data_IF_859444472833
#
_entry.id   IF_859444472833
#
_cell.length_a   1.000
_cell.length_b   1.000
_cell.length_c   1.000
_cell.angle_alpha   90.00
_cell.angle_beta   90.00
_cell.angle_gamma   90.00
#
_symmetry.space_group_name_H-M   'P 1'
#
loop_
_entity.id
_entity.type
_entity.pdbx_description
1 polymer ?
#
# COMPACT_ATOMS: atom_id res chain seq x y z
N UNK A 1 -89.37 -2.44 -7.81
CA UNK A 1 -87.86 -2.24 -8.76
C UNK A 1 -87.19 -1.61 -7.74
N UNK A 2 -86.33 -2.11 -7.73
CA UNK A 2 -84.74 -1.16 -6.77
C UNK A 2 -83.80 -1.40 -7.79
N UNK A 3 -83.52 -0.23 -8.14
CA UNK A 3 -81.99 0.33 -9.19
C UNK A 3 -80.79 -0.07 -8.34
N UNK A 4 -80.15 -1.35 -8.51
CA UNK A 4 -79.21 -1.33 -7.80
C UNK A 4 -77.52 -0.51 -8.81
N UNK A 5 -77.09 0.60 -8.31
CA UNK A 5 -76.21 1.08 -8.49
C UNK A 5 -74.70 0.40 -8.54
N UNK A 6 -74.13 -0.05 -9.31
CA UNK A 6 -72.77 -0.49 -9.32
C UNK A 6 -71.76 1.06 -9.33
N UNK A 7 -71.01 0.72 -8.40
CA UNK A 7 -70.23 1.57 -8.41
C UNK A 7 -68.35 1.05 -8.36
N UNK A 8 -68.51 1.01 -9.55
CA UNK A 8 -66.74 0.71 -10.40
C UNK A 8 -65.83 1.23 -9.49
N UNK A 9 -65.08 0.78 -8.13
CA UNK A 9 -63.96 1.22 -7.48
C UNK A 9 -62.70 1.41 -8.88
N UNK A 10 -62.51 1.89 -9.36
CA UNK A 10 -60.94 1.86 -10.10
C UNK A 10 -59.96 2.12 -9.03
N UNK A 11 -59.01 0.77 -9.00
CA UNK A 11 -57.77 0.76 -7.98
C UNK A 11 -57.00 1.56 -9.04
N UNK A 12 -56.78 2.64 -8.89
CA UNK A 12 -55.32 3.32 -9.22
C UNK A 12 -54.20 2.86 -8.44
N UNK A 13 -53.55 1.71 -8.76
CA UNK A 13 -51.90 1.20 -8.00
C UNK A 13 -51.12 2.09 -8.42
N UNK A 14 -50.76 2.52 -7.77
CA UNK A 14 -49.71 3.88 -7.99
C UNK A 14 -48.08 2.57 -7.72
N UNK A 15 -47.89 2.06 -8.95
CA UNK A 15 -46.43 1.47 -8.86
C UNK A 15 -45.46 2.53 -8.62
N UNK A 16 -44.78 2.47 -7.27
CA UNK A 16 -43.75 3.32 -6.83
C UNK A 16 -42.81 2.27 -7.71
N UNK A 17 -42.32 2.61 -8.79
CA UNK A 17 -40.68 1.93 -9.02
C UNK A 17 -39.98 3.12 -7.86
N UNK A 18 -39.61 2.36 -6.96
CA UNK A 18 -38.14 2.42 -6.52
C UNK A 18 -37.35 2.17 -7.32
N UNK A 19 -36.63 3.63 -7.62
CA UNK A 19 -35.20 3.46 -8.41
C UNK A 19 -34.64 2.85 -6.98
N UNK A 20 -34.35 1.64 -6.79
CA UNK A 20 -32.66 1.11 -6.70
C UNK A 20 -31.96 1.14 -7.12
N UNK A 21 -31.10 2.30 -6.72
CA UNK A 21 -29.75 2.71 -7.13
C UNK A 21 -29.22 1.46 -6.51
N UNK A 22 -28.75 0.83 -8.00
CA UNK A 22 -27.86 -0.45 -7.71
C UNK A 22 -26.60 0.12 -7.33
N UNK A 23 -26.17 0.42 -6.25
CA UNK A 23 -25.03 1.13 -5.58
C UNK A 23 -24.50 -0.11 -4.31
N UNK A 24 -24.84 -1.08 -4.83
CA UNK A 24 -24.62 -2.23 -3.86
C UNK A 24 -22.87 -2.24 -4.21
N UNK A 25 -22.10 -1.38 -3.73
CA UNK A 25 -20.65 -1.15 -3.60
C UNK A 25 -20.50 -2.07 -2.43
N UNK A 26 -19.44 -2.68 -2.75
CA UNK A 26 -19.11 -3.80 -1.35
C UNK A 26 -18.06 -2.67 -0.76
N UNK A 27 -18.25 -2.96 0.81
CA UNK A 27 -17.51 -2.55 2.09
C UNK A 27 -18.27 -1.34 2.58
N UNK A 28 -17.85 -0.72 4.02
CA UNK A 28 -18.32 0.14 4.38
C UNK A 28 -16.83 0.49 5.28
N UNK A 29 -16.72 2.42 5.13
CA UNK A 29 -15.75 2.71 5.87
C UNK A 29 -16.31 3.26 7.18
N UNK A 30 -15.67 2.79 8.70
CA UNK A 30 -15.90 3.19 9.57
C UNK A 30 -14.93 4.04 10.37
N UNK A 31 -15.04 4.92 11.60
CA UNK A 31 -13.91 5.42 11.90
C UNK A 31 -13.11 4.34 12.76
N UNK A 32 -12.08 3.98 13.13
CA UNK A 32 -11.24 3.39 13.91
C UNK A 32 -10.61 4.40 15.26
N UNK A 33 -9.95 3.68 15.90
CA UNK A 33 -8.89 4.33 17.25
C UNK A 33 -8.36 5.31 16.44
N UNK A 34 -8.00 6.37 16.89
CA UNK A 34 -6.68 7.34 16.55
C UNK A 34 -5.93 6.78 16.60
N UNK A 35 -4.44 6.81 15.54
CA UNK A 35 -2.87 6.63 16.14
C UNK A 35 -2.20 7.54 16.94
N UNK A 36 -2.04 7.00 18.37
CA UNK A 36 -0.96 7.36 19.21
C UNK A 36 0.09 8.42 19.19
N UNK A 37 0.37 8.44 18.03
CA UNK A 37 1.89 9.39 17.94
C UNK A 37 1.48 10.91 16.99
N UNK A 38 2.17 11.31 16.66
CA UNK A 38 2.04 12.55 15.77
C UNK A 38 1.75 12.12 14.50
N UNK A 39 0.36 13.20 13.75
CA UNK A 39 0.51 12.85 12.57
C UNK A 39 1.97 13.16 11.35
N UNK A 40 1.67 12.06 11.07
CA UNK A 40 3.16 12.42 9.56
C UNK A 40 2.20 11.34 8.16
N UNK A 41 3.61 11.77 7.39
CA UNK A 41 3.41 10.79 6.19
C UNK A 41 4.70 10.32 5.95
N UNK A 42 4.63 9.64 4.76
CA UNK A 42 5.52 8.59 4.78
C UNK A 42 5.99 7.62 5.53
N UNK A 43 4.84 7.70 6.78
CA UNK A 43 5.47 6.29 7.37
C UNK A 43 5.53 4.98 7.28
N UNK A 44 6.69 3.91 7.93
CA UNK A 44 6.75 2.97 7.33
C UNK A 44 5.65 2.10 7.82
N UNK A 45 5.21 0.67 7.48
CA UNK A 45 4.27 -0.49 7.92
C UNK A 45 5.06 -1.83 8.14
N UNK A 46 5.03 -2.48 9.13
CA UNK A 46 5.10 -4.13 8.86
C UNK A 46 4.05 -4.72 9.95
N UNK A 47 3.76 -6.26 9.95
CA UNK A 47 2.97 -7.09 10.93
C UNK A 47 3.27 -7.89 10.93
N UNK A 48 3.36 -8.01 12.40
CA UNK A 48 4.05 -10.02 12.65
C UNK A 48 3.26 -10.30 13.40
N UNK A 49 2.74 -11.74 13.23
CA UNK A 49 1.72 -11.99 14.13
C UNK A 49 0.47 -11.67 14.82
N UNK A 50 -0.24 -10.85 13.75
CA UNK A 50 -1.59 -10.20 13.76
C UNK A 50 -1.13 -8.46 14.66
N UNK A 51 -0.27 -8.82 14.80
CA UNK A 51 0.28 -6.81 15.48
C UNK A 51 0.73 -6.05 14.22
N UNK A 52 0.33 -4.80 14.25
CA UNK A 52 0.86 -4.29 13.48
C UNK A 52 1.76 -3.12 13.91
N UNK A 53 3.21 -2.62 13.16
CA UNK A 53 4.00 -1.77 13.22
C UNK A 53 3.97 -0.45 12.99
N UNK A 54 3.65 0.70 13.13
CA UNK A 54 3.66 2.07 12.44
C UNK A 54 5.03 2.85 12.78
N UNK A 55 5.96 3.22 12.70
CA UNK A 55 6.32 4.29 12.45
C UNK A 55 7.75 5.33 11.69
N UNK A 56 8.23 6.08 11.93
CA UNK A 56 9.35 6.97 11.01
C UNK A 56 8.40 7.86 10.27
N UNK A 57 8.51 8.58 9.26
CA UNK A 57 7.67 9.39 8.59
C UNK A 57 8.24 10.64 8.82
N UNK A 58 7.47 11.59 8.24
CA UNK A 58 7.61 13.33 7.96
C UNK A 58 6.43 14.02 8.33
N UNK A 59 6.54 14.88 9.72
CA UNK A 59 5.59 15.83 10.51
C UNK A 59 6.17 17.22 10.10
N UNK A 60 5.70 18.13 8.98
CA UNK A 60 5.87 19.49 8.20
C UNK A 60 5.62 20.07 9.97
N UNK A 61 4.72 19.99 10.90
CA UNK A 61 4.02 20.78 12.01
C UNK A 61 4.90 20.78 12.96
N UNK A 62 5.83 19.87 12.98
CA UNK A 62 6.81 19.92 14.23
C UNK A 62 7.48 21.34 14.01
N UNK A 63 7.37 22.20 15.31
CA UNK A 63 8.06 22.73 15.53
C UNK A 63 9.83 22.69 16.53
N UNK A 64 10.52 21.29 15.31
CA UNK A 64 12.09 21.35 15.79
C UNK A 64 12.34 21.17 14.25
N UNK A 65 13.91 21.49 14.33
CA UNK A 65 14.78 21.58 13.31
C UNK A 65 15.16 20.56 12.39
N UNK A 66 14.67 19.13 13.27
CA UNK A 66 14.03 17.69 12.11
C UNK A 66 12.85 17.35 12.50
N UNK A 67 12.06 17.41 10.88
CA UNK A 67 10.65 16.96 10.97
C UNK A 67 10.56 15.49 11.07
N UNK A 68 11.28 15.22 10.84
CA UNK A 68 11.68 13.32 10.56
C UNK A 68 11.60 12.76 11.96
N UNK A 69 10.95 11.68 11.95
CA UNK A 69 10.49 11.07 13.32
C UNK A 69 11.41 9.57 13.29
N UNK A 70 11.30 9.38 14.36
CA UNK A 70 12.47 7.87 14.67
C UNK A 70 11.33 6.91 15.61
N UNK A 71 9.99 7.53 16.29
CA UNK A 71 9.61 6.51 16.98
C UNK A 71 8.91 5.85 16.33
N UNK A 72 8.34 4.45 16.98
CA UNK A 72 7.49 3.69 16.50
C UNK A 72 6.61 3.17 17.75
N UNK A 73 5.47 2.39 17.01
CA UNK A 73 3.69 1.88 17.78
C UNK A 73 3.66 1.08 17.04
N UNK A 74 3.37 -0.03 18.03
CA UNK A 74 2.67 -0.99 17.95
C UNK A 74 0.70 -0.52 17.79
N UNK A 75 0.24 -1.67 17.13
CA UNK A 75 -1.30 -1.64 17.25
C UNK A 75 -1.61 -3.28 17.68
N UNK A 76 -1.91 -3.39 18.45
CA UNK A 76 -2.60 -4.70 19.33
C UNK A 76 -3.78 -4.46 19.83
N UNK A 77 -5.16 -5.23 19.89
CA UNK A 77 -6.29 -5.23 20.56
C UNK A 77 -6.93 -4.04 20.67
N UNK A 78 -6.70 -3.50 19.46
CA UNK A 78 -7.50 -1.49 19.12
C UNK A 78 -7.05 -0.49 20.22
N UNK A 79 -5.38 -0.77 20.28
CA UNK A 79 -4.42 -0.11 21.31
C UNK A 79 -3.35 0.06 20.46
N UNK A 80 -3.24 1.51 20.69
CA UNK A 80 -1.54 1.64 20.12
C UNK A 80 -0.96 2.03 20.86
N UNK A 81 0.09 1.33 21.29
CA UNK A 81 1.01 1.15 22.28
C UNK A 81 2.89 2.10 21.88
N UNK A 82 3.56 2.97 21.93
CA UNK A 82 4.29 3.02 21.99
C UNK A 82 5.70 2.38 21.91
N UNK A 83 6.69 1.54 21.28
CA UNK A 83 7.66 0.49 21.68
C UNK A 83 8.79 1.53 21.24
N UNK A 84 10.24 0.62 20.88
CA UNK A 84 11.13 1.16 21.37
C UNK A 84 11.67 2.08 19.80
N UNK A 85 11.85 3.13 20.17
CA UNK A 85 12.71 4.14 19.05
C UNK A 85 13.48 3.30 18.06
N UNK A 86 13.32 3.96 17.14
CA UNK A 86 14.39 3.28 15.50
C UNK A 86 15.74 4.02 15.86
N UNK A 87 16.74 3.41 15.99
CA UNK A 87 18.10 3.62 16.45
C UNK A 87 18.46 4.59 14.97
N UNK A 88 18.43 4.25 14.23
CA UNK A 88 19.00 4.78 13.22
C UNK A 88 18.57 6.52 12.76
N UNK A 89 19.20 7.23 11.45
CA UNK A 89 17.95 8.82 11.35
C UNK A 89 17.13 8.75 10.89
N UNK A 90 16.21 9.59 11.74
CA UNK A 90 14.83 9.73 11.32
C UNK A 90 14.77 10.28 9.38
N UNK A 91 13.71 9.52 9.18
CA UNK A 91 13.46 9.27 7.81
C UNK A 91 12.13 9.20 7.25
N UNK A 92 11.51 9.62 6.00
CA UNK A 92 10.17 8.65 5.79
C UNK A 92 10.40 8.69 3.82
N UNK A 93 9.78 7.48 3.60
CA UNK A 93 9.30 6.76 2.15
C UNK A 93 10.33 5.71 2.84
N UNK A 94 10.66 5.21 3.50
CA UNK A 94 11.42 3.84 4.13
C UNK A 94 10.38 2.26 4.10
N UNK A 95 11.17 1.63 3.87
CA UNK A 95 10.58 0.43 3.68
C UNK A 95 10.65 -0.92 4.71
N UNK A 96 9.74 -1.60 5.14
CA UNK A 96 10.06 -2.97 5.88
C UNK A 96 9.57 -3.93 5.13
N UNK A 97 10.04 -5.11 5.40
CA UNK A 97 9.42 -6.73 5.28
C UNK A 97 10.51 -6.93 6.56
N UNK A 98 9.63 -8.57 6.64
CA UNK A 98 9.54 -9.58 7.75
C UNK A 98 10.57 -10.78 6.92
N UNK A 99 10.96 -11.21 8.40
CA UNK A 99 12.08 -12.70 7.52
C UNK A 99 11.99 -13.04 9.06
N UNK A 100 11.91 -14.47 8.99
CA UNK A 100 11.49 -15.47 10.17
C UNK A 100 10.85 -14.59 11.45
N UNK A 101 10.07 -14.01 11.74
CA UNK A 101 9.52 -13.36 12.90
C UNK A 101 9.95 -11.96 13.57
N UNK A 102 11.33 -11.57 12.37
CA UNK A 102 11.81 -9.99 12.56
C UNK A 102 11.80 -9.34 11.42
N UNK A 103 11.20 -7.72 11.72
CA UNK A 103 11.08 -6.67 10.89
C UNK A 103 12.71 -6.13 10.47
N UNK A 104 12.97 -6.00 9.41
CA UNK A 104 13.69 -5.51 9.03
C UNK A 104 13.27 -3.87 8.18
N UNK A 105 13.80 -2.91 8.67
CA UNK A 105 13.41 -1.54 7.99
C UNK A 105 14.62 -0.58 7.42
N UNK A 106 14.48 0.02 6.21
CA UNK A 106 15.41 0.64 5.85
C UNK A 106 15.05 1.29 4.58
N UNK A 107 16.09 1.99 4.14
CA UNK A 107 15.91 2.89 2.82
C UNK A 107 15.52 4.53 3.51
N UNK A 108 14.90 4.81 2.74
CA UNK A 108 13.96 6.25 2.80
C UNK A 108 14.99 7.68 2.60
N UNK A 109 14.85 8.54 3.27
CA UNK A 109 14.88 9.94 2.73
C UNK A 109 14.61 10.79 4.09
N UNK A 110 16.16 11.50 4.15
CA UNK A 110 15.94 12.88 5.27
C UNK A 110 16.43 13.92 4.33
N UNK A 111 15.03 15.02 4.40
CA UNK A 111 14.94 16.59 3.55
C UNK A 111 15.97 17.14 4.35
N UNK A 112 16.90 18.45 2.94
CA UNK A 112 17.58 18.85 3.48
C UNK A 112 16.71 19.99 4.90
N UNK A 113 17.37 20.05 5.66
CA UNK A 113 16.71 21.00 6.85
C UNK A 113 18.02 21.79 7.06
N UNK A 114 18.23 22.97 8.10
CA UNK A 114 18.86 24.20 8.54
C UNK A 114 20.10 23.56 8.85
N UNK A 115 19.96 22.46 9.71
CA UNK A 115 21.37 22.09 10.35
C UNK A 115 21.85 20.35 10.03
N UNK A 116 21.29 20.08 8.51
CA UNK A 116 21.30 18.64 7.51
C UNK A 116 21.20 18.93 6.69
N UNK A 117 22.27 18.07 5.57
CA UNK A 117 22.14 17.69 4.31
C UNK A 117 21.38 16.67 4.26
N UNK A 118 20.72 16.97 2.72
CA UNK A 118 19.68 16.17 2.27
C UNK A 118 20.36 14.29 2.22
N UNK A 119 19.74 13.75 2.70
CA UNK A 119 20.56 12.06 3.04
C UNK A 119 19.37 11.03 2.27
N UNK A 120 20.04 10.29 1.50
CA UNK A 120 19.16 8.75 0.74
C UNK A 120 19.98 7.39 1.88
N UNK A 121 19.05 6.58 1.96
CA UNK A 121 19.82 5.96 2.81
C UNK A 121 19.20 4.34 2.06
N UNK A 122 20.38 3.38 2.30
CA UNK A 122 20.58 1.98 1.38
C UNK A 122 20.74 1.34 2.78
N UNK A 123 20.42 1.07 4.09
CA UNK A 123 20.96 0.38 5.67
C UNK A 123 19.33 -0.18 6.24
N UNK A 124 19.33 -1.35 6.44
CA UNK A 124 18.10 -1.84 6.98
C UNK A 124 18.85 -1.84 8.21
N UNK A 125 17.89 -1.65 9.71
CA UNK A 125 17.60 -2.03 11.08
C UNK A 125 16.86 -3.37 11.13
N UNK A 126 17.56 -4.19 11.93
CA UNK A 126 16.58 -5.22 12.19
C UNK A 126 15.50 -5.30 14.47
N UNK A 127 14.20 -5.13 14.00
CA UNK A 127 13.51 -5.12 14.97
C UNK A 127 13.03 -6.51 15.67
N UNK A 128 13.48 -7.29 16.79
CA UNK A 128 12.96 -8.23 17.31
C UNK A 128 11.92 -8.01 18.30
N UNK A 129 10.53 -8.65 17.94
CA UNK A 129 8.93 -8.06 18.56
C UNK A 129 9.55 -9.26 20.23
N UNK A 130 9.95 -9.93 20.27
CA UNK A 130 10.17 -10.59 21.42
C UNK A 130 10.60 -9.66 22.44
N UNK A 131 11.38 -9.12 22.37
CA UNK A 131 12.42 -8.26 22.92
C UNK A 131 11.97 -7.11 23.06
N UNK A 132 11.24 -6.02 21.91
CA UNK A 132 10.93 -5.20 21.90
C UNK A 132 12.63 -3.77 21.50
N UNK A 133 13.81 -4.61 21.07
CA UNK A 133 14.72 -4.36 20.43
C UNK A 133 14.63 -3.82 18.89
N UNK A 134 15.90 -2.97 19.01
CA UNK A 134 16.22 -3.30 17.67
C UNK A 134 17.61 -3.62 17.85
N UNK A 135 18.36 -3.46 16.54
CA UNK A 135 20.02 -3.86 16.44
C UNK A 135 20.26 -2.67 16.64
N UNK A 136 21.67 -2.20 17.27
CA UNK A 136 22.58 -0.25 17.21
C UNK A 136 22.63 -0.11 15.90
N UNK A 137 23.13 -1.10 15.09
CA UNK A 137 23.33 -0.70 13.80
C UNK A 137 22.96 -1.60 12.68
N UNK A 138 22.69 -0.88 11.65
CA UNK A 138 22.04 -1.21 10.88
C UNK A 138 22.84 -3.10 10.35
N UNK A 139 22.47 -3.92 10.26
CA UNK A 139 22.15 -5.70 10.27
C UNK A 139 22.64 -5.66 8.61
N UNK A 140 21.54 -5.13 7.48
CA UNK A 140 22.02 -4.84 6.20
C UNK A 140 22.19 -4.16 5.13
N UNK A 141 22.21 -3.98 4.29
CA UNK A 141 22.26 -3.38 3.28
C UNK A 141 22.04 -3.29 1.70
N UNK A 142 21.01 -2.53 1.01
CA UNK A 142 21.16 -2.72 0.19
C UNK A 142 22.09 -3.32 -0.72
N UNK A 143 22.20 -4.81 -2.04
CA UNK A 143 23.64 -4.90 -2.47
C UNK A 143 24.08 -4.17 -3.06
N UNK A 144 25.46 -4.43 -3.18
CA UNK A 144 26.70 -3.43 -4.40
C UNK A 144 25.78 -3.30 -5.47
N UNK A 145 26.10 -2.38 -6.35
CA UNK A 145 25.36 -1.55 -7.11
C UNK A 145 24.27 -1.25 -7.25
N UNK A 146 23.13 -1.84 -5.83
CA UNK A 146 22.16 -0.67 -5.96
C UNK A 146 22.22 0.67 -5.10
N UNK A 147 21.56 1.46 -5.37
CA UNK A 147 21.22 2.86 -5.03
C UNK A 147 20.16 3.06 -3.57
N UNK A 148 21.02 3.91 -2.87
CA UNK A 148 20.23 4.86 -1.90
C UNK A 148 18.80 5.29 -2.19
N UNK A 149 17.71 5.25 -1.75
CA UNK A 149 16.21 5.45 -2.44
C UNK A 149 15.17 5.89 -1.27
N UNK A 150 14.16 5.58 -1.47
CA UNK A 150 13.10 6.32 -0.84
C UNK A 150 11.79 5.70 -1.71
N UNK A 151 10.44 6.04 -0.99
CA UNK A 151 9.71 5.41 -1.99
C UNK A 151 9.43 4.01 -2.79
N UNK A 152 10.33 3.32 -2.19
CA UNK A 152 10.52 1.65 -2.51
C UNK A 152 9.26 0.98 -2.42
N UNK A 153 9.17 0.15 -3.07
CA UNK A 153 8.02 -1.21 -2.59
C UNK A 153 9.15 -2.37 -2.20
N UNK A 154 8.12 -3.13 -1.14
CA UNK A 154 9.03 -4.02 -0.07
C UNK A 154 7.51 -5.12 -0.09
N UNK A 155 8.13 -6.47 -0.08
CA UNK A 155 6.60 -7.24 0.65
C UNK A 155 7.63 -8.43 1.44
N UNK A 156 7.52 -9.45 2.39
CA UNK A 156 7.50 -10.26 2.78
C UNK A 156 6.86 -12.10 2.15
N UNK A 157 7.51 -12.39 1.48
CA UNK A 157 6.69 -14.12 0.77
C UNK A 157 7.94 -15.15 0.61
N UNK A 158 7.03 -16.28 1.89
CA UNK A 158 7.83 -17.31 1.97
C UNK A 158 8.85 -17.40 2.73
N UNK A 159 8.75 -16.66 3.84
CA UNK A 159 9.96 -16.11 4.89
C UNK A 159 11.31 -15.16 3.97
N UNK A 160 11.14 -14.55 3.31
CA UNK A 160 11.82 -13.67 2.52
C UNK A 160 11.25 -12.18 2.66
N UNK A 161 12.08 -11.55 2.77
CA UNK A 161 11.69 -9.94 2.05
C UNK A 161 12.05 -9.54 1.00
N UNK A 162 11.78 -8.79 0.15
CA UNK A 162 11.63 -8.18 -1.53
C UNK A 162 11.89 -6.63 -1.18
N UNK A 163 12.90 -6.44 -1.94
CA UNK A 163 12.78 -4.52 -1.88
C UNK A 163 13.19 -4.52 -3.08
N UNK A 164 12.22 -3.17 -4.06
CA UNK A 164 12.94 -2.79 -5.34
C UNK A 164 12.15 -0.88 -5.40
N UNK A 165 12.55 -0.88 -7.14
CA UNK A 165 12.15 0.16 -6.97
C UNK A 165 12.70 1.74 -6.14
N UNK A 166 11.36 2.64 -6.81
CA UNK A 166 11.79 3.92 -5.55
C UNK A 166 11.95 4.87 -6.61
N UNK A 167 13.07 5.93 -5.84
CA UNK A 167 13.79 6.88 -6.72
C UNK A 167 14.89 7.76 -5.42
N UNK A 168 15.91 7.10 -6.44
CA UNK A 168 17.18 8.11 -5.65
C UNK A 168 17.52 9.39 -5.75
N UNK A 169 18.50 9.97 -5.72
CA UNK A 169 18.97 11.28 -5.67
C UNK A 169 19.14 12.03 -7.30
N UNK A 170 18.30 13.24 -7.14
CA UNK A 170 18.50 13.50 -8.95
C UNK A 170 17.05 13.02 -9.17
N UNK A 171 16.19 12.55 -8.68
CA UNK A 171 15.14 12.29 -9.08
C UNK A 171 15.05 11.23 -10.45
N UNK A 172 16.03 10.33 -9.71
CA UNK A 172 16.25 8.99 -10.86
C UNK A 172 14.89 7.83 -10.14
N UNK A 173 14.40 7.75 -11.13
CA UNK A 173 13.69 6.49 -10.72
C UNK A 173 14.18 5.34 -11.29
N UNK A 174 13.67 4.06 -10.10
CA UNK A 174 14.69 2.76 -10.10
C UNK A 174 14.06 1.47 -11.01
N UNK A 175 14.32 0.35 -11.63
CA UNK A 175 14.26 -0.66 -12.06
C UNK A 175 14.81 -1.66 -11.20
N UNK A 176 14.23 -2.57 -10.53
CA UNK A 176 15.35 -3.15 -9.63
C UNK A 176 14.07 -3.98 -8.75
N UNK A 177 14.41 -5.32 -8.21
CA UNK A 177 13.88 -5.96 -6.94
C UNK A 177 15.44 -6.76 -6.65
N UNK A 178 15.12 -7.04 -5.68
CA UNK A 178 15.83 -7.68 -4.61
C UNK A 178 15.41 -8.58 -3.41
N UNK A 179 15.94 -9.83 -3.25
CA UNK A 179 15.23 -10.63 -2.08
C UNK A 179 15.97 -10.99 -1.40
N UNK A 180 16.16 -11.21 -0.24
CA UNK A 180 16.68 -10.86 0.87
C UNK A 180 16.36 -12.16 2.16
N UNK A 181 17.13 -13.63 1.95
CA UNK A 181 17.13 -14.33 2.63
C UNK A 181 17.09 -14.16 3.77
N UNK A 182 17.23 -13.39 4.89
CA UNK A 182 17.97 -13.52 6.01
C UNK A 182 19.39 -13.59 6.49
N UNK A 183 20.26 -13.07 5.04
CA UNK A 183 21.48 -13.32 5.26
C UNK A 183 22.11 -12.58 3.97
N UNK A 184 21.68 -13.11 2.74
CA UNK A 184 22.29 -12.84 1.70
C UNK A 184 21.26 -11.78 1.00
N UNK A 185 21.87 -10.71 -0.05
CA UNK A 185 20.57 -10.14 -1.30
C UNK A 185 20.99 -10.91 -2.34
N UNK A 186 19.94 -11.16 -2.69
CA UNK A 186 19.97 -11.85 -4.53
C UNK A 186 19.30 -10.55 -5.54
N UNK A 187 19.44 -10.48 -6.57
CA UNK A 187 18.48 -9.66 -7.63
C UNK A 187 18.08 -10.46 -8.54
N UNK A 188 16.59 -10.25 -8.07
CA UNK A 188 15.52 -11.44 -8.65
C UNK A 188 14.42 -10.45 -10.04
N UNK A 189 15.33 -9.42 -10.51
CA UNK A 189 14.97 -8.44 -11.45
C UNK A 189 13.41 -8.14 -11.00
N UNK A 190 13.32 -7.10 -12.08
CA UNK A 190 12.09 -6.22 -12.68
C UNK A 190 11.69 -6.05 -13.63
N UNK A 191 10.54 -6.82 -14.30
CA UNK A 191 10.07 -6.93 -15.62
C UNK A 191 9.42 -5.83 -15.96
N UNK A 192 8.76 -4.30 -14.66
CA UNK A 192 8.01 -3.58 -15.20
C UNK A 192 8.66 -2.04 -15.66
N UNK A 193 8.51 -1.30 -15.58
CA UNK A 193 9.22 0.26 -15.91
C UNK A 193 9.35 0.57 -14.49
N UNK A 194 10.44 1.39 -14.70
CA UNK A 194 11.08 2.13 -13.43
C UNK A 194 10.23 3.06 -12.40
N UNK A 195 10.11 2.99 -11.57
CA UNK A 195 8.87 3.62 -10.73
C UNK A 195 9.15 3.82 -9.12
N UNK A 196 8.80 5.09 -8.94
CA UNK A 196 8.70 5.31 -7.48
C UNK A 196 6.87 5.10 -6.92
N UNK A 197 6.30 4.98 -5.50
CA UNK A 197 5.39 5.40 -4.66
C UNK A 197 4.91 4.22 -5.31
N UNK A 198 5.07 2.68 -5.98
CA UNK A 198 4.04 1.70 -6.08
C UNK A 198 3.54 1.10 -5.04
N UNK A 199 2.65 0.19 -5.06
CA UNK A 199 1.92 -0.19 -4.26
C UNK A 199 2.22 -1.67 -4.34
N UNK A 200 2.17 -2.81 -3.26
CA UNK A 200 2.74 -4.21 -2.95
C UNK A 200 1.31 -4.59 -2.30
N UNK A 201 0.83 -6.00 -2.26
CA UNK A 201 0.09 -6.86 -1.57
C UNK A 201 0.29 -7.98 -2.09
N UNK A 202 0.47 -9.32 -0.74
CA UNK A 202 0.41 -10.58 -1.40
C UNK A 202 -0.75 -11.29 -0.61
N UNK A 203 -1.22 -12.33 -1.70
CA UNK A 203 -2.05 -13.57 -1.64
C UNK A 203 -1.64 -14.71 -1.61
N UNK A 204 -1.54 -15.37 -1.09
CA UNK A 204 -1.34 -16.72 -0.96
C UNK A 204 0.49 -16.57 -0.85
N UNK A 205 1.15 -17.40 -2.03
CA UNK A 205 2.52 -17.43 -2.24
C UNK A 205 2.33 -16.47 -3.78
N UNK A 206 1.94 -15.21 -3.65
CA UNK A 206 2.22 -14.52 -4.82
C UNK A 206 1.99 -12.89 -4.44
N UNK A 207 3.31 -12.16 -4.74
CA UNK A 207 2.76 -10.97 -4.70
C UNK A 207 2.59 -9.92 -5.79
N UNK A 208 1.52 -9.15 -5.76
CA UNK A 208 1.45 -8.38 -6.76
C UNK A 208 1.78 -6.55 -6.54
N UNK A 209 2.76 -6.03 -7.63
CA UNK A 209 3.37 -4.81 -7.46
C UNK A 209 2.32 -4.52 -9.03
N UNK A 210 1.58 -3.39 -8.05
CA UNK A 210 0.90 -1.78 -9.47
C UNK A 210 1.22 -0.97 -8.93
N UNK A 211 1.05 0.13 -9.80
CA UNK A 211 1.03 1.40 -9.67
C UNK A 211 2.20 2.17 -9.06
N UNK A 212 2.35 3.63 -8.85
CA UNK A 212 3.71 4.53 -9.05
C UNK A 212 3.64 5.44 -10.07
N UNK A 213 4.60 5.57 -10.07
CA UNK A 213 4.83 6.81 -10.90
C UNK A 213 6.57 6.72 -11.52
N UNK A 214 6.74 7.39 -12.68
CA UNK A 214 7.85 7.93 -13.10
C UNK A 214 8.30 9.22 -12.32
N UNK A 215 9.57 9.59 -12.58
CA UNK A 215 9.82 11.34 -12.30
C UNK A 215 8.70 12.17 -12.23
N UNK A 216 8.16 12.30 -13.67
CA UNK A 216 7.66 13.27 -13.57
C UNK A 216 5.86 13.23 -13.23
N UNK A 217 5.41 13.75 -12.40
CA UNK A 217 3.92 14.24 -11.54
C UNK A 217 3.49 13.68 -12.86
N UNK A 218 2.27 12.95 -12.29
CA UNK A 218 1.02 12.41 -13.28
C UNK A 218 1.66 11.47 -14.45
N UNK A 219 2.75 10.91 -14.57
CA UNK A 219 3.40 9.94 -15.80
C UNK A 219 3.66 8.54 -14.71
N UNK A 220 1.85 8.50 -14.54
CA UNK A 220 1.53 7.04 -13.51
C UNK A 220 1.68 5.46 -14.54
N UNK A 221 1.87 4.26 -13.68
CA UNK A 221 2.17 3.20 -14.35
C UNK A 221 0.97 2.69 -14.21
N UNK A 222 0.35 1.62 -15.63
CA UNK A 222 -0.17 0.57 -15.88
C UNK A 222 -0.45 -0.95 -15.58
N UNK A 223 0.92 -0.88 -16.01
CA UNK A 223 1.21 -2.49 -15.61
C UNK A 223 0.79 -3.09 -14.16
N UNK A 224 0.05 -4.43 -14.13
CA UNK A 224 0.05 -5.16 -12.86
C UNK A 224 1.03 -6.34 -13.24
N UNK A 225 1.77 -6.57 -12.08
CA UNK A 225 2.94 -7.59 -12.35
C UNK A 225 3.09 -7.85 -10.98
N UNK A 226 3.24 -9.81 -10.80
CA UNK A 226 2.97 -10.75 -10.21
C UNK A 226 4.36 -11.20 -10.01
N UNK A 227 4.66 -11.40 -8.66
CA UNK A 227 5.61 -12.54 -8.38
C UNK A 227 5.41 -13.32 -7.77
N UNK A 228 5.34 -14.56 -8.25
CA UNK A 228 5.35 -15.98 -7.70
C UNK A 228 6.02 -17.09 -7.23
N UNK A 229 6.00 -16.70 -5.94
CA UNK A 229 7.25 -17.65 -4.93
C UNK A 229 7.02 -18.99 -4.99
N UNK A 230 6.69 -19.88 -5.52
CA UNK A 230 6.38 -21.04 -6.19
C UNK A 230 7.12 -20.82 -7.60
N UNK A 231 7.76 -20.12 -8.66
CA UNK A 231 8.36 -20.44 -9.39
C UNK A 231 9.54 -20.05 -9.18
N UNK A 232 10.23 -19.82 -7.74
CA UNK A 232 11.42 -18.82 -7.82
C UNK A 232 12.39 -19.77 -8.27
N UNK A 233 13.12 -19.76 -9.30
CA UNK A 233 14.25 -20.20 -9.47
C UNK A 233 15.94 -19.50 -9.50
N UNK A 234 16.57 -20.68 -8.40
CA UNK A 234 18.23 -19.77 -8.69
C UNK A 234 19.14 -19.57 -9.37
N UNK A 235 18.97 -20.47 -10.66
CA UNK A 235 19.31 -20.07 -12.18
C UNK A 235 18.37 -19.49 -12.94
N UNK A 236 17.55 -19.11 -12.53
CA UNK A 236 16.73 -18.09 -13.33
C UNK A 236 15.34 -17.17 -12.59
N UNK A 237 15.94 -16.15 -12.08
CA UNK A 237 15.35 -15.02 -11.06
C UNK A 237 14.37 -14.75 -12.01
N UNK A 238 14.00 -14.28 -13.03
CA UNK A 238 13.17 -13.67 -13.42
C UNK A 238 12.21 -14.66 -13.75
N UNK A 239 12.14 -15.98 -13.35
CA UNK A 239 10.73 -16.55 -14.33
C UNK A 239 9.72 -16.88 -13.35
N UNK A 240 9.34 -16.14 -12.14
CA UNK A 240 8.95 -16.05 -10.99
C UNK A 240 8.00 -14.90 -11.68
N UNK A 241 8.29 -14.16 -12.63
CA UNK A 241 7.29 -13.04 -12.96
C UNK A 241 6.95 -13.29 -13.97
N UNK A 242 5.45 -13.10 -13.68
CA UNK A 242 3.95 -13.19 -14.67
C UNK A 242 3.34 -11.91 -14.82
N UNK A 243 3.37 -11.20 -16.55
CA UNK A 243 3.84 -10.03 -16.52
C UNK A 243 2.63 -9.75 -18.10
N UNK A 244 1.60 -10.93 -17.66
CA UNK A 244 0.43 -11.26 -18.74
C UNK A 244 -0.97 -10.04 -18.26
N UNK A 245 -0.94 -10.22 -17.04
CA UNK A 245 -1.75 -9.43 -16.47
C UNK A 245 -2.52 -8.09 -16.96
N UNK A 246 -3.75 -7.95 -17.02
CA UNK A 246 -4.09 -7.08 -17.62
C UNK A 246 -4.11 -5.64 -17.05
N UNK A 247 -3.54 -4.80 -18.02
CA UNK A 247 -3.15 -3.59 -17.65
C UNK A 247 -4.36 -2.51 -17.36
N UNK A 248 -3.95 -1.52 -16.11
CA UNK A 248 -4.97 -0.43 -16.14
C UNK A 248 -5.22 0.61 -17.19
N UNK A 249 -5.96 0.10 -17.83
CA UNK A 249 -6.15 1.32 -19.01
C UNK A 249 -7.64 0.52 -19.32
N UNK A 250 -8.52 1.20 -19.64
CA UNK A 250 -10.22 1.11 -19.86
C UNK A 250 -9.82 1.23 -21.95
N UNK A 251 -10.04 -0.52 -22.07
CA UNK A 251 -9.44 -0.63 -23.85
C UNK A 251 -10.43 0.05 -24.44
N UNK A 252 -11.52 -0.01 -24.50
CA UNK A 252 -12.81 0.09 -25.41
C UNK A 252 -14.18 0.69 -24.74
N UNK A 253 -14.11 0.96 -24.10
CA UNK A 253 -15.41 1.44 -22.87
C UNK A 253 -16.42 0.48 -23.00
N UNK A 254 -16.19 -0.75 -22.91
CA UNK A 254 -17.26 -1.63 -23.10
C UNK A 254 -16.00 -3.14 -22.37
N UNK A 255 -17.72 -3.57 -21.49
CA UNK A 255 -17.07 -4.81 -20.37
C UNK A 255 -16.29 -3.87 -19.19
N UNK A 256 -16.17 -5.36 -18.36
CA UNK A 256 -15.63 -4.86 -17.25
C UNK A 256 -14.71 -4.18 -16.70
N UNK A 257 -13.69 -3.51 -17.74
CA UNK A 257 -12.89 -2.84 -17.52
C UNK A 257 -12.80 -1.17 -17.84
N UNK A 258 -14.44 -0.99 -17.82
CA UNK A 258 -14.86 0.27 -18.56
C UNK A 258 -13.98 1.39 -17.50
N UNK A 259 -13.78 1.13 -16.37
CA UNK A 259 -13.63 2.43 -15.01
C UNK A 259 -12.04 2.27 -15.10
N UNK A 260 -11.18 1.39 -15.89
CA UNK A 260 -9.51 1.23 -15.60
C UNK A 260 -8.89 2.19 -15.54
N UNK A 261 -9.21 3.33 -15.87
CA UNK A 261 -8.15 4.26 -16.25
C UNK A 261 -8.55 5.46 -14.74
N UNK A 262 -9.45 4.90 -13.72
CA UNK A 262 -9.46 5.70 -13.03
C UNK A 262 -8.74 5.07 -11.81
N UNK A 263 -8.06 3.76 -12.16
CA UNK A 263 -6.97 3.19 -10.55
C UNK A 263 -5.91 3.91 -10.92
N UNK A 264 -4.92 4.05 -12.24
CA UNK A 264 -3.58 4.62 -11.91
C UNK A 264 -3.23 5.81 -11.11
N UNK A 265 -2.27 5.36 -9.95
CA UNK A 265 -1.89 6.40 -9.12
C UNK A 265 -0.57 6.41 -8.51
N UNK A 266 -0.22 7.01 -8.06
CA UNK A 266 1.55 6.47 -6.83
C UNK A 266 0.63 6.93 -5.17
N UNK A 267 1.70 6.21 -4.47
CA UNK A 267 1.77 6.52 -3.29
C UNK A 267 0.20 6.06 -2.32
N UNK A 268 -0.61 5.18 -3.05
CA UNK A 268 -1.45 4.43 -2.84
C UNK A 268 -1.05 3.55 -1.36
N UNK A 269 -2.27 3.45 -0.60
CA UNK A 269 -2.01 1.96 0.52
C UNK A 269 -2.31 1.04 0.00
N UNK A 270 -2.04 -0.01 0.41
CA UNK A 270 -2.40 -1.31 -0.74
C UNK A 270 -2.48 -2.09 0.76
N UNK A 271 -3.56 -3.07 0.70
CA UNK A 271 -4.15 -4.36 2.18
C UNK A 271 -5.00 -5.18 1.12
N UNK A 272 -5.30 -6.17 2.40
CA UNK A 272 -5.54 -7.49 2.04
C UNK A 272 -7.06 -7.73 2.92
N UNK A 273 -7.68 -8.47 2.09
CA UNK A 273 -9.25 -9.02 2.73
C UNK A 273 -9.93 -9.67 2.53
N UNK A 274 -10.23 -10.89 3.19
CA UNK A 274 -11.03 -11.99 2.87
C UNK A 274 -12.60 -11.58 2.39
N UNK A 275 -13.11 -12.08 1.06
CA UNK A 275 -14.42 -11.73 0.91
C UNK A 275 -14.85 -13.32 0.02
N UNK A 276 -16.26 -13.40 0.35
CA UNK A 276 -16.35 -14.73 0.43
C UNK A 276 -15.92 -15.84 0.44
N UNK A 277 -14.80 -16.50 1.02
CA UNK A 277 -13.32 -17.20 1.30
C UNK A 277 -12.50 -17.12 0.53
N UNK A 278 -12.36 -15.82 0.08
CA UNK A 278 -11.44 -15.94 -1.22
C UNK A 278 -10.39 -14.33 -0.55
N UNK A 279 -9.12 -14.36 -0.38
CA UNK A 279 -8.28 -13.24 -0.17
C UNK A 279 -8.13 -12.28 -1.41
N UNK A 280 -8.82 -11.23 -1.41
CA UNK A 280 -8.84 -9.99 -2.28
C UNK A 280 -7.46 -9.45 -1.84
N UNK A 281 -6.72 -8.31 -2.87
CA UNK A 281 -6.01 -7.22 -2.63
C UNK A 281 -6.31 -5.65 -2.68
N UNK A 282 -6.47 -4.62 -2.03
CA UNK A 282 -6.82 -3.64 -2.48
C UNK A 282 -6.14 -2.53 -1.95
N UNK A 283 -6.60 -1.78 -2.88
CA UNK A 283 -5.69 -0.29 -2.83
C UNK A 283 -6.63 1.09 -2.59
N UNK A 284 -5.99 1.91 -1.92
CA UNK A 284 -6.71 3.16 -1.56
C UNK A 284 -6.36 3.97 -1.66
N UNK A 285 -6.55 5.68 -1.24
CA UNK A 285 -5.74 6.86 -1.66
C UNK A 285 -4.62 6.98 -2.41
N UNK A 286 -3.52 7.65 -2.19
CA UNK A 286 -2.73 7.93 -3.47
C UNK A 286 -2.93 9.36 -3.47
N UNK A 287 -2.28 9.65 -4.95
CA UNK A 287 -2.45 10.87 -5.79
C UNK A 287 -2.90 10.78 -7.53
N UNK A 288 -3.40 11.54 -7.61
CA UNK A 288 -4.05 11.60 -8.69
C UNK A 288 -5.87 12.06 -8.96
N UNK A 289 -6.53 12.41 -9.48
CA UNK A 289 -7.82 12.85 -9.25
C UNK A 289 -8.78 11.78 -8.85
N UNK A 290 -8.42 10.24 -8.67
CA UNK A 290 -9.46 9.08 -8.52
C UNK A 290 -8.75 9.27 -7.09
N UNK A 291 -8.29 9.52 -6.24
CA UNK A 291 -7.80 8.90 -5.04
C UNK A 291 -8.46 8.97 -3.92
N UNK A 292 -10.48 9.39 -4.26
CA UNK A 292 -11.15 8.98 -3.39
C UNK A 292 -11.42 7.61 -3.50
N UNK A 293 -11.44 6.90 -4.72
CA UNK A 293 -11.79 5.63 -4.81
C UNK A 293 -11.13 4.33 -4.46
N UNK A 294 -11.78 3.18 -4.20
CA UNK A 294 -11.16 1.91 -3.59
C UNK A 294 -10.95 1.09 -4.57
N UNK A 295 -10.69 0.27 -4.77
CA UNK A 295 -10.72 -1.18 -5.70
C UNK A 295 -9.69 -2.43 -4.95
N UNK A 296 -10.55 -3.08 -5.66
CA UNK A 296 -10.74 -4.84 -5.15
C UNK A 296 -10.34 -5.34 -6.53
N UNK A 297 -8.73 -6.30 -5.97
CA UNK A 297 -8.21 -6.95 -6.87
C UNK A 297 -8.39 -8.68 -6.61
N UNK A 298 -8.89 -8.91 -7.86
CA UNK A 298 -9.00 -11.00 -7.56
C UNK A 298 -7.99 -11.15 -8.77
N UNK A 299 -6.96 -11.74 -8.11
CA UNK A 299 -5.71 -12.55 -8.84
C UNK A 299 -6.18 -13.75 -9.36
N UNK A 300 -6.80 -14.74 -9.27
CA UNK A 300 -7.83 -15.50 -10.29
C UNK A 300 -8.26 -14.97 -11.35
N UNK A 301 -9.08 -14.21 -11.23
CA UNK A 301 -9.93 -13.71 -12.23
C UNK A 301 -9.28 -12.33 -13.41
N UNK A 302 -8.42 -12.00 -12.68
CA UNK A 302 -7.07 -10.69 -13.28
C UNK A 302 -8.28 -9.95 -13.33
N UNK A 303 -8.59 -9.37 -12.32
CA UNK A 303 -10.31 -8.08 -12.64
C UNK A 303 -9.99 -7.19 -10.83
N UNK A 304 -10.39 -6.00 -11.99
CA UNK A 304 -10.22 -4.98 -10.53
C UNK A 304 -11.69 -4.50 -10.64
N UNK A 305 -12.32 -4.75 -9.81
CA UNK A 305 -13.54 -4.44 -9.11
C UNK A 305 -13.62 -2.80 -8.14
N UNK A 306 -14.06 -1.62 -8.38
CA UNK A 306 -14.76 -0.65 -7.79
C UNK A 306 -15.26 -0.90 -6.57
N UNK A 307 -14.68 -0.50 -5.48
CA UNK A 307 -15.92 -0.97 -3.81
C UNK A 307 -16.26 0.47 -3.42
N UNK A 308 -16.91 0.50 -2.23
CA UNK A 308 -17.05 1.54 -1.26
C UNK A 308 -15.90 2.77 -1.64
N UNK A 309 -16.34 4.36 -1.94
CA UNK A 309 -15.21 4.75 -2.27
C UNK A 309 -15.35 5.74 -0.37
N UNK A 310 -13.95 5.87 -0.35
CA UNK A 310 -13.25 6.64 0.49
C UNK A 310 -13.70 7.62 1.73
N UNK A 311 -14.49 7.99 2.68
CA UNK A 311 -14.97 9.01 3.35
C UNK A 311 -14.41 10.39 3.17
N UNK A 312 -15.44 11.40 2.54
CA UNK A 312 -14.75 12.61 1.91
C UNK A 312 -13.40 13.39 2.82
N UNK A 313 -13.38 13.02 3.98
CA UNK A 313 -11.90 13.43 4.90
C UNK A 313 -10.45 12.20 4.45
N UNK A 314 -10.56 11.69 4.42
CA UNK A 314 -10.09 10.71 3.70
C UNK A 314 -9.69 10.15 2.21
N UNK A 315 -10.45 11.54 1.21
CA UNK A 315 -10.43 11.05 0.24
C UNK A 315 -8.88 11.61 -0.99
N UNK A 316 -8.64 12.61 0.14
CA UNK A 316 -7.13 13.04 -0.74
C UNK A 316 -5.65 12.72 0.09
N UNK A 317 -5.82 11.77 0.64
CA UNK A 317 -4.42 11.16 1.27
C UNK A 317 -3.31 10.11 0.45
N UNK A 318 -2.40 10.82 0.83
CA UNK A 318 -1.18 10.34 -0.24
C UNK A 318 -0.20 9.75 0.96
N UNK A 319 1.04 8.70 0.78
CA UNK A 319 2.21 8.83 1.85
C UNK A 319 1.07 7.97 2.90
N UNK A 320 0.14 7.49 2.69
CA UNK A 320 -0.51 7.20 4.26
C UNK A 320 0.06 5.70 4.57
N UNK A 321 -0.54 4.93 4.94
CA UNK A 321 -0.45 3.56 5.65
C UNK A 321 -1.70 2.90 5.81
N UNK A 322 -1.05 1.33 5.04
CA UNK A 322 -2.13 0.97 4.56
C UNK A 322 -1.88 -0.68 5.35
N UNK A 323 -3.00 -0.67 6.15
CA UNK A 323 -2.57 -2.08 6.77
C UNK A 323 -3.86 -3.41 6.95
N UNK A 324 -3.91 -4.61 7.41
CA UNK A 324 -4.86 -5.79 7.74
C UNK A 324 -4.96 -6.09 8.95
N UNK A 325 -6.03 -6.82 9.41
CA UNK A 325 -6.23 -6.92 11.01
C UNK A 325 -7.28 -7.81 10.60
N UNK A 326 -7.30 -8.71 11.54
CA UNK A 326 -9.27 -9.48 12.09
C UNK A 326 -10.14 -9.48 10.33
N UNK A 327 -9.29 -9.63 8.95
CA UNK A 327 -9.91 -9.30 7.89
C UNK A 327 -10.66 -7.85 7.53
N UNK A 328 -9.80 -7.20 8.59
CA UNK A 328 -10.50 -5.35 8.11
C UNK A 328 -9.32 -5.14 7.91
N UNK A 329 -9.34 -4.39 6.29
CA UNK A 329 -8.82 -3.19 5.95
C UNK A 329 -8.62 -2.06 6.56
N UNK A 330 -7.17 -1.57 7.13
CA UNK A 330 -7.03 -0.33 7.57
C UNK A 330 -6.68 1.16 7.01
N UNK A 331 -6.79 2.49 7.26
CA UNK A 331 -6.41 3.31 6.51
C UNK A 331 -6.13 4.61 7.26
N UNK A 332 -4.44 4.98 7.27
CA UNK A 332 -4.15 5.98 8.62
C UNK A 332 -3.22 6.78 8.12
N UNK A 333 -2.88 7.96 9.01
CA UNK A 333 -1.80 8.79 8.63
C UNK A 333 -2.06 9.81 7.26
N UNK A 334 -0.60 9.75 6.34
CA UNK A 334 -0.97 10.40 5.14
C UNK A 334 -1.50 12.14 5.17
N UNK A 335 -1.15 12.35 3.92
CA UNK A 335 -1.71 14.14 3.82
C UNK A 335 -1.50 14.51 2.44
N UNK A 336 -1.98 15.77 2.65
CA UNK A 336 -2.39 16.10 0.91
C UNK A 336 -1.07 16.25 0.05
N UNK A 337 0.22 16.32 0.63
CA UNK A 337 1.35 17.18 0.09
C UNK A 337 2.58 16.21 1.09
N UNK A 338 4.11 16.16 0.97
CA UNK A 338 4.86 15.58 1.75
C UNK A 338 5.81 16.95 0.91
#
# INVERSE_FOLDING_TARGET
>A
MKRVNFLCLVLLGLFFTACHSNDDTWGDWSRSFSFGGFPRTGAVTFTIDDVVYVGLGFNILLDQQDKTLTDFWMYKDRIWTQIADFPGEGRYGAVAFVVDGKAYVGTGYRPDQKTTTEQYFNDFYCYDPSTNTWSDVPVTYLPDGAVARRDAVAFSLKGKGYVGTGIAKGAQVIKDMYCFDGTNWTSVGFPGDARCGASAFVIGNKAVICLGAGATSGNYRYDVLVYDGDLEDVNNPTRAWITDRHALVDKDGIGWDNDYNRIPRAYAVAFTSNRDGKMKGYIATGTGNYSNTCWEYDIERDRWDEVTELPSMMSRRSYAVGFSIDNYGYVTLGGASV
#
